data_IF_788163566720
#
_entry.id   IF_788163566720
#
_cell.length_a   1.000
_cell.length_b   1.000
_cell.length_c   1.000
_cell.angle_alpha   90.00
_cell.angle_beta   90.00
_cell.angle_gamma   90.00
#
_symmetry.space_group_name_H-M   'P 1'
#
loop_
_entity.id
_entity.type
_entity.pdbx_description
1 polymer ?
#
# COMPACT_ATOMS: atom_id res chain seq x y z
N UNK A 1 -9.17 23.15 28.27
CA UNK A 1 -9.24 23.82 26.76
C UNK A 1 -10.09 24.66 26.51
N UNK A 2 -9.93 25.42 25.52
CA UNK A 2 -11.47 26.59 25.17
C UNK A 2 -12.05 25.80 24.39
N UNK A 3 -13.26 25.92 24.91
CA UNK A 3 -14.87 25.32 23.95
C UNK A 3 -14.33 25.74 22.02
N UNK A 4 -13.99 27.08 21.91
CA UNK A 4 -13.77 27.34 20.91
C UNK A 4 -12.38 26.75 19.85
N UNK A 5 -12.02 26.23 20.78
CA UNK A 5 -10.72 25.56 19.72
C UNK A 5 -9.99 24.06 19.90
N UNK A 6 -11.78 23.08 19.14
CA UNK A 6 -10.94 21.83 19.16
C UNK A 6 -10.42 21.11 17.57
N UNK A 7 -10.26 20.08 17.53
CA UNK A 7 -9.58 19.19 16.58
C UNK A 7 -10.83 18.06 16.45
N UNK A 8 -11.50 18.06 15.39
CA UNK A 8 -12.66 16.50 15.18
C UNK A 8 -11.64 15.91 14.04
N UNK A 9 -11.28 14.63 14.52
CA UNK A 9 -11.33 13.88 13.49
C UNK A 9 -12.27 12.89 13.10
N UNK A 10 -12.34 12.67 12.28
CA UNK A 10 -14.12 12.21 11.86
C UNK A 10 -13.82 10.97 10.59
N UNK A 11 -14.34 10.19 10.04
CA UNK A 11 -14.51 9.40 9.09
C UNK A 11 -15.59 10.49 7.76
N UNK A 12 -15.43 10.45 6.75
CA UNK A 12 -15.94 11.40 5.61
C UNK A 12 -17.69 11.03 6.17
N UNK A 13 -18.00 9.98 6.03
CA UNK A 13 -19.37 8.93 6.41
C UNK A 13 -19.63 9.44 7.95
N UNK A 14 -19.27 10.10 8.61
CA UNK A 14 -19.63 10.90 10.21
C UNK A 14 -19.41 12.55 9.61
N UNK A 15 -19.11 12.89 8.76
CA UNK A 15 -18.73 14.41 8.20
C UNK A 15 -20.40 14.68 7.73
N UNK A 16 -20.39 13.80 6.41
CA UNK A 16 -21.41 13.81 5.97
C UNK A 16 -23.05 13.42 6.76
N UNK A 17 -22.91 12.62 7.46
CA UNK A 17 -24.29 12.95 8.38
C UNK A 17 -24.38 13.98 9.12
N UNK A 18 -23.66 14.95 9.76
CA UNK A 18 -23.33 15.86 10.08
C UNK A 18 -23.66 16.96 9.09
N UNK A 19 -23.51 17.14 7.78
CA UNK A 19 -23.59 17.90 7.25
C UNK A 19 -25.17 17.86 6.49
N UNK A 20 -25.74 16.76 6.95
CA UNK A 20 -27.27 16.52 6.38
C UNK A 20 -28.40 16.60 7.71
N UNK A 21 -27.89 17.38 9.12
CA UNK A 21 -28.54 18.05 10.15
C UNK A 21 -28.31 19.41 10.12
N UNK A 22 -27.15 19.93 9.75
CA UNK A 22 -26.81 21.25 9.86
C UNK A 22 -26.16 21.59 8.30
N UNK A 23 -26.98 21.81 7.07
CA UNK A 23 -26.58 21.90 5.74
C UNK A 23 -25.63 23.14 5.72
N UNK A 24 -25.49 24.02 6.42
CA UNK A 24 -25.33 25.49 6.12
C UNK A 24 -23.71 25.12 7.45
N UNK A 25 -23.55 24.00 7.74
CA UNK A 25 -22.14 24.16 8.57
C UNK A 25 -22.00 24.75 9.79
N UNK A 26 -22.66 25.74 10.15
CA UNK A 26 -22.89 26.43 11.33
C UNK A 26 -21.72 26.27 12.44
N UNK A 27 -21.78 24.92 12.86
CA UNK A 27 -20.83 24.32 14.24
C UNK A 27 -19.14 24.55 13.59
N UNK A 28 -18.88 24.62 12.49
CA UNK A 28 -17.51 24.74 12.27
C UNK A 28 -17.29 26.04 11.28
N UNK A 29 -15.77 25.92 11.13
CA UNK A 29 -15.25 27.50 10.21
C UNK A 29 -14.21 26.85 9.57
N UNK A 30 -13.48 25.54 9.94
CA UNK A 30 -12.74 24.52 8.74
C UNK A 30 -13.06 23.46 8.15
N UNK A 31 -13.05 22.58 7.31
CA UNK A 31 -12.93 21.34 6.87
C UNK A 31 -11.44 20.71 6.29
N UNK A 32 -10.90 20.31 6.79
CA UNK A 32 -10.03 19.60 6.00
C UNK A 32 -10.44 18.16 5.97
N UNK A 33 -10.32 18.26 4.38
CA UNK A 33 -10.39 16.58 3.63
C UNK A 33 -9.04 15.98 3.58
N UNK A 34 -8.63 14.77 4.16
CA UNK A 34 -7.20 14.29 3.80
C UNK A 34 -7.47 13.01 3.04
N UNK A 35 -6.84 12.56 2.40
CA UNK A 35 -5.97 11.87 1.48
C UNK A 35 -7.25 11.44 0.05
N UNK A 36 -7.51 13.10 -0.83
CA UNK A 36 -8.31 13.23 -1.50
C UNK A 36 -7.92 12.53 -2.72
N UNK A 37 -6.96 12.09 -3.06
CA UNK A 37 -5.76 11.42 -3.84
C UNK A 37 -6.95 10.00 -3.99
N UNK A 38 -7.31 9.51 -3.44
CA UNK A 38 -7.70 8.13 -2.81
C UNK A 38 -8.82 7.99 -3.69
N UNK A 39 -9.67 8.88 -4.21
CA UNK A 39 -10.71 8.81 -5.08
C UNK A 39 -11.85 7.76 -4.51
N UNK A 40 -12.14 7.24 -3.47
CA UNK A 40 -12.93 7.02 -2.65
C UNK A 40 -14.54 7.64 -2.98
N UNK A 41 -15.78 6.74 -3.39
CA UNK A 41 -16.77 7.19 -3.48
C UNK A 41 -18.01 8.49 -2.63
N UNK A 42 -17.17 8.13 -1.32
CA UNK A 42 -17.72 9.10 -0.16
C UNK A 42 -17.16 10.57 -0.18
N UNK A 43 -15.92 10.07 -0.57
CA UNK A 43 -14.73 11.26 -0.57
C UNK A 43 -15.47 12.34 -1.87
N UNK A 44 -15.60 11.93 -2.90
CA UNK A 44 -16.19 12.45 -4.04
C UNK A 44 -17.68 13.21 -3.58
N UNK A 45 -18.34 12.48 -2.90
CA UNK A 45 -19.67 12.99 -2.76
C UNK A 45 -19.44 14.33 -1.71
N UNK A 46 -18.46 14.41 -0.76
CA UNK A 46 -18.47 15.40 -0.18
C UNK A 46 -17.87 16.28 -0.69
N UNK A 47 -17.10 16.11 -1.50
CA UNK A 47 -16.82 17.46 -2.12
C UNK A 47 -17.32 18.29 -3.29
N UNK A 48 -18.47 17.56 -3.58
CA UNK A 48 -19.20 18.33 -4.75
C UNK A 48 -20.55 18.74 -3.61
N UNK A 49 -20.42 18.36 -2.40
CA UNK A 49 -21.31 19.10 -1.07
C UNK A 49 -20.57 20.27 -0.56
N UNK A 50 -19.13 19.95 -0.73
CA UNK A 50 -18.43 20.93 0.37
C UNK A 50 -17.98 22.41 -1.42
N UNK A 51 -18.23 22.35 -1.93
CA UNK A 51 -18.27 23.33 -3.39
C UNK A 51 -19.10 23.87 -3.33
N UNK A 52 -20.45 23.45 -3.26
CA UNK A 52 -22.15 24.24 -2.90
C UNK A 52 -22.02 24.57 -1.47
N UNK A 53 -21.28 24.33 -0.72
CA UNK A 53 -21.28 25.20 0.95
C UNK A 53 -20.22 26.55 0.36
N UNK A 54 -19.30 26.31 -0.12
CA UNK A 54 -18.46 27.36 -0.61
C UNK A 54 -19.16 28.67 -0.81
N UNK A 55 -20.16 28.04 -2.01
CA UNK A 55 -21.13 29.57 -2.57
C UNK A 55 -21.69 30.65 -1.88
N UNK A 56 -22.30 29.51 -0.61
CA UNK A 56 -23.27 29.87 -0.12
C UNK A 56 -22.98 30.64 1.48
N UNK A 57 -21.72 29.73 2.46
CA UNK A 57 -21.60 30.07 3.11
C UNK A 57 -19.76 30.70 3.16
N UNK A 58 -19.59 31.86 2.89
CA UNK A 58 -18.11 32.48 3.05
C UNK A 58 -17.09 32.90 3.58
N UNK A 59 -17.66 32.02 4.90
CA UNK A 59 -17.18 32.10 6.43
C UNK A 59 -16.05 30.98 6.19
N UNK A 60 -16.68 29.70 6.17
CA UNK A 60 -16.22 28.27 6.34
C UNK A 60 -14.91 28.47 5.26
N UNK A 61 -13.54 27.97 5.36
CA UNK A 61 -12.59 27.34 4.81
C UNK A 61 -12.50 25.69 4.65
N UNK A 62 -11.85 25.80 3.48
CA UNK A 62 -11.61 24.29 3.16
C UNK A 62 -10.18 23.90 2.67
N UNK A 63 -9.62 22.96 2.62
CA UNK A 63 -8.21 22.45 3.04
C UNK A 63 -8.43 20.81 2.17
N UNK A 64 -7.81 20.94 1.20
CA UNK A 64 -8.00 19.70 0.36
C UNK A 64 -6.08 19.32 0.58
N UNK A 65 -6.07 17.92 1.16
CA UNK A 65 -4.86 17.24 1.06
C UNK A 65 -4.69 16.14 0.33
N UNK A 66 -3.04 16.13 -0.25
CA UNK A 66 -3.37 14.90 -1.55
C UNK A 66 -1.52 14.20 -1.34
N UNK A 67 -1.17 13.77 -1.12
CA UNK A 67 0.20 12.97 -1.59
C UNK A 67 0.76 12.57 -2.68
N UNK A 68 -0.08 13.30 -3.76
CA UNK A 68 0.19 12.79 -5.31
C UNK A 68 0.07 14.06 -6.02
N UNK A 69 0.67 13.82 -7.08
CA UNK A 69 0.72 15.22 -8.16
C UNK A 69 -0.34 15.53 -8.92
N UNK A 70 -1.68 15.11 -8.78
CA UNK A 70 -2.75 15.24 -9.10
C UNK A 70 -3.37 16.27 -8.38
N UNK A 71 -3.32 17.01 -7.70
CA UNK A 71 -3.76 18.40 -7.40
C UNK A 71 -4.38 19.59 -8.19
N UNK A 72 -3.58 19.46 -9.43
CA UNK A 72 -4.28 19.88 -10.41
C UNK A 72 -5.89 19.75 -10.69
N UNK A 73 -6.39 18.71 -10.73
CA UNK A 73 -7.71 18.35 -10.83
C UNK A 73 -8.42 18.56 -9.65
N UNK A 74 -8.26 18.58 -8.47
CA UNK A 74 -9.18 19.18 -7.39
C UNK A 74 -9.01 20.66 -7.34
N UNK A 75 -7.58 21.27 -7.72
CA UNK A 75 -7.84 23.03 -7.63
C UNK A 75 -8.62 23.33 -8.86
N UNK A 76 -8.29 22.76 -10.01
CA UNK A 76 -9.50 23.35 -11.26
C UNK A 76 -11.00 22.81 -11.03
N UNK A 77 -11.15 21.64 -10.27
CA UNK A 77 -12.57 21.62 -10.05
C UNK A 77 -13.21 22.81 -9.03
N UNK A 78 -12.56 22.96 -7.99
CA UNK A 78 -13.03 24.19 -6.85
C UNK A 78 -12.55 25.89 -7.12
N UNK A 79 -11.89 25.80 -8.43
CA UNK A 79 -11.94 26.99 -9.36
C UNK A 79 -13.71 27.47 -9.89
N UNK A 80 -13.62 28.53 -10.04
CA UNK A 80 -14.63 29.00 -11.35
C UNK A 80 -15.73 29.84 -9.63
N UNK A 81 -16.95 29.84 -10.65
CA UNK A 81 -18.39 30.61 -9.43
C UNK A 81 -17.96 31.44 -8.53
N UNK A 82 -16.87 32.36 -8.57
CA UNK A 82 -16.29 32.90 -7.46
C UNK A 82 -14.90 32.75 -6.60
N UNK A 83 -15.16 31.43 -6.68
CA UNK A 83 -14.20 30.34 -6.00
C UNK A 83 -12.89 30.15 -6.56
N UNK A 84 -11.80 30.40 -5.80
CA UNK A 84 -10.24 30.26 -6.02
C UNK A 84 -9.87 29.00 -5.18
N UNK A 85 -9.22 28.34 -5.59
CA UNK A 85 -8.52 27.18 -5.22
C UNK A 85 -7.03 27.34 -5.30
N UNK A 86 -6.02 28.35 -4.63
CA UNK A 86 -4.16 28.32 -4.47
C UNK A 86 -3.81 26.89 -4.24
N UNK A 87 -3.27 26.33 -5.05
CA UNK A 87 -1.75 25.30 -4.49
C UNK A 87 -0.98 25.41 -3.50
N UNK A 88 -0.26 24.68 -2.90
CA UNK A 88 0.80 24.84 -1.81
C UNK A 88 1.33 23.40 -2.00
N UNK A 89 2.88 23.49 -2.45
CA UNK A 89 3.28 22.40 -2.75
C UNK A 89 4.34 22.03 -1.71
N UNK A 90 4.05 21.20 -0.63
CA UNK A 90 4.75 21.33 0.34
C UNK A 90 5.85 20.14 0.81
N UNK A 91 7.08 20.76 0.60
CA UNK A 91 8.32 19.24 0.36
C UNK A 91 8.20 18.03 0.97
N UNK A 92 8.26 16.90 0.75
CA UNK A 92 8.41 16.36 1.93
C UNK A 92 10.10 15.96 2.10
N UNK A 93 10.14 15.92 3.33
CA UNK A 93 11.18 15.66 4.06
C UNK A 93 10.80 14.14 4.33
N UNK A 94 11.66 12.99 2.98
CA UNK A 94 12.01 11.56 3.08
C UNK A 94 13.24 11.66 2.73
N UNK A 95 13.93 11.23 3.76
CA UNK A 95 15.48 10.22 3.11
C UNK A 95 15.38 9.60 2.19
N UNK A 96 16.58 9.39 1.00
CA UNK A 96 16.52 8.66 -0.48
C UNK A 96 16.18 7.31 0.35
N UNK A 97 15.22 6.43 -0.88
CA UNK A 97 15.49 5.23 -0.74
C UNK A 97 15.48 4.68 -2.24
N UNK A 98 16.18 3.60 -1.46
CA UNK A 98 16.92 2.17 -2.97
C UNK A 98 15.69 1.31 -3.69
N UNK A 99 15.10 2.03 -4.49
CA UNK A 99 14.35 0.99 -5.07
C UNK A 99 15.18 -0.40 -6.49
N UNK A 100 14.86 -1.21 -5.47
CA UNK A 100 15.67 -2.57 -5.99
C UNK A 100 14.39 -3.39 -7.05
N UNK A 101 14.85 -3.82 -8.61
CA UNK A 101 13.51 -4.38 -9.13
C UNK A 101 13.29 -5.62 -9.42
N UNK A 102 12.26 -6.19 -9.38
CA UNK A 102 12.13 -7.81 -8.96
C UNK A 102 13.65 -8.44 -9.61
N UNK A 103 14.12 -8.18 -10.93
CA UNK A 103 15.25 -9.30 -11.89
C UNK A 103 16.30 -9.01 -10.86
N UNK A 104 16.87 -8.06 -10.13
CA UNK A 104 17.50 -7.94 -9.00
C UNK A 104 17.48 -8.69 -7.42
N UNK A 105 16.51 -8.81 -7.43
CA UNK A 105 15.52 -9.48 -6.41
C UNK A 105 15.82 -10.63 -6.42
N UNK A 106 15.45 -11.71 -7.73
CA UNK A 106 15.93 -12.63 -8.04
C UNK A 106 17.35 -12.97 -7.90
N UNK A 107 18.16 -11.79 -8.53
CA UNK A 107 20.14 -11.88 -8.11
C UNK A 107 20.37 -11.98 -6.93
N UNK A 108 19.98 -11.33 -6.14
CA UNK A 108 20.66 -10.84 -4.75
C UNK A 108 20.32 -11.94 -3.48
N UNK A 109 18.54 -12.71 -4.02
CA UNK A 109 18.49 -13.79 -3.28
C UNK A 109 18.66 -15.27 -3.51
N UNK A 110 19.04 -15.43 -5.18
CA UNK A 110 19.23 -16.56 -6.13
C UNK A 110 18.19 -17.23 -5.98
N UNK A 111 17.08 -16.75 -5.68
CA UNK A 111 15.32 -17.88 -5.57
C UNK A 111 15.35 -18.26 -7.52
N UNK A 112 14.94 -19.37 -7.16
CA UNK A 112 14.70 -20.44 -8.59
C UNK A 112 12.91 -20.23 -8.28
N UNK A 113 12.34 -19.89 -9.47
CA UNK A 113 10.70 -20.55 -8.53
C UNK A 113 10.12 -21.85 -8.78
N UNK A 114 10.20 -22.40 -8.35
CA UNK A 114 9.35 -23.58 -8.08
C UNK A 114 9.20 -24.51 -9.71
N UNK A 115 9.26 -25.21 -10.14
CA UNK A 115 9.22 -26.03 -11.83
C UNK A 115 7.16 -26.84 -11.20
N UNK A 116 6.97 -26.01 -10.63
CA UNK A 116 5.33 -26.52 -10.45
C UNK A 116 4.21 -26.15 -11.50
N UNK A 117 3.46 -27.10 -11.71
CA UNK A 117 2.83 -27.17 -13.07
C UNK A 117 1.45 -25.67 -13.29
N UNK A 118 1.22 -25.25 -11.89
CA UNK A 118 0.03 -24.47 -11.52
C UNK A 118 -0.05 -23.11 -11.37
N UNK A 119 1.33 -22.29 -11.53
CA UNK A 119 1.85 -21.08 -11.23
C UNK A 119 1.59 -20.61 -12.44
N UNK A 120 0.02 -19.46 -12.58
CA UNK A 120 -0.22 -18.84 -13.41
C UNK A 120 0.74 -18.07 -13.90
N UNK A 121 1.30 -17.64 -15.08
CA UNK A 121 2.10 -16.43 -15.46
C UNK A 121 1.73 -15.82 -15.96
N UNK A 122 1.44 -14.28 -15.36
CA UNK A 122 0.95 -13.26 -15.57
C UNK A 122 2.15 -12.96 -17.17
N UNK A 123 1.81 -12.52 -18.20
CA UNK A 123 2.67 -12.55 -19.43
C UNK A 123 3.77 -11.37 -19.29
N UNK A 124 3.66 -10.47 -18.41
CA UNK A 124 4.12 -10.08 -18.02
C UNK A 124 5.55 -9.81 -16.89
N UNK A 125 5.07 -11.41 -16.13
CA UNK A 125 6.02 -11.74 -15.44
C UNK A 125 6.78 -13.23 -16.13
N UNK A 126 6.00 -13.64 -16.92
CA UNK A 126 7.04 -14.81 -17.98
C UNK A 126 8.12 -13.91 -18.51
N UNK A 127 7.53 -12.94 -19.52
CA UNK A 127 8.76 -11.62 -19.96
C UNK A 127 9.75 -11.98 -18.60
N UNK A 128 9.23 -11.32 -17.79
CA UNK A 128 10.85 -10.74 -17.06
C UNK A 128 11.79 -11.67 -16.40
N UNK A 129 10.97 -13.37 -16.18
CA UNK A 129 11.32 -14.54 -16.19
C UNK A 129 11.86 -14.55 -17.45
N UNK A 130 11.67 -14.87 -18.35
CA UNK A 130 12.46 -15.11 -19.60
C UNK A 130 13.92 -14.19 -19.54
N UNK A 131 13.35 -12.87 -19.54
CA UNK A 131 14.58 -12.30 -19.88
C UNK A 131 16.00 -11.78 -18.96
N UNK A 132 15.38 -12.59 -17.78
CA UNK A 132 16.36 -13.07 -16.20
C UNK A 132 17.52 -14.17 -16.90
N UNK A 133 16.88 -15.91 -17.44
CA UNK A 133 17.43 -16.57 -17.61
C UNK A 133 18.24 -16.35 -19.02
N UNK A 134 17.49 -15.75 -20.19
CA UNK A 134 18.28 -15.54 -21.30
C UNK A 134 19.47 -14.39 -20.46
N UNK A 135 19.31 -13.63 -19.55
CA UNK A 135 21.26 -13.10 -19.40
C UNK A 135 21.35 -14.15 -18.32
N UNK A 136 21.47 -14.98 -17.97
CA UNK A 136 22.16 -16.35 -17.87
C UNK A 136 22.47 -17.36 -19.02
N UNK A 137 22.33 -16.58 -19.93
CA UNK A 137 23.24 -17.51 -21.04
C UNK A 137 22.38 -19.31 -21.32
N UNK A 138 21.22 -19.12 -20.57
CA UNK A 138 20.47 -20.27 -20.63
C UNK A 138 19.93 -20.45 -22.04
N UNK A 139 20.09 -21.81 -22.65
CA UNK A 139 19.73 -21.75 -24.13
C UNK A 139 18.11 -21.20 -24.17
N UNK A 140 17.86 -20.71 -25.19
CA UNK A 140 16.39 -20.32 -25.33
C UNK A 140 15.65 -21.67 -25.76
N UNK A 141 15.64 -22.51 -26.38
CA UNK A 141 14.74 -23.88 -26.47
C UNK A 141 14.59 -24.26 -25.58
N UNK A 142 15.56 -24.32 -23.99
CA UNK A 142 15.38 -24.75 -22.58
C UNK A 142 14.53 -24.13 -22.17
N UNK A 143 14.30 -22.52 -22.19
CA UNK A 143 13.41 -21.74 -21.62
C UNK A 143 12.36 -21.69 -21.90
N UNK A 144 12.00 -21.61 -23.46
CA UNK A 144 10.81 -22.24 -24.15
C UNK A 144 10.31 -23.82 -23.47
N UNK A 145 11.07 -24.87 -23.62
CA UNK A 145 10.58 -26.10 -22.90
C UNK A 145 10.22 -25.62 -21.81
N UNK A 146 10.73 -25.42 -20.87
CA UNK A 146 10.26 -25.14 -19.32
C UNK A 146 8.93 -24.54 -19.62
N UNK A 147 8.76 -23.45 -19.94
CA UNK A 147 7.46 -23.02 -20.56
C UNK A 147 6.23 -23.31 -21.34
N UNK A 148 6.56 -23.98 -22.02
CA UNK A 148 5.85 -25.11 -22.46
C UNK A 148 5.46 -26.38 -22.08
N UNK A 149 5.94 -26.67 -20.86
CA UNK A 149 5.71 -28.08 -20.23
C UNK A 149 4.91 -27.57 -19.12
N UNK A 150 4.60 -25.90 -18.73
CA UNK A 150 3.97 -25.88 -18.01
C UNK A 150 1.96 -25.04 -18.27
N UNK A 151 1.48 -25.96 -19.34
CA UNK A 151 0.39 -25.93 -19.35
C UNK A 151 -0.63 -24.49 -19.23
N UNK A 152 -0.94 -23.57 -20.58
CA UNK A 152 -1.74 -22.61 -20.49
C UNK A 152 -3.31 -22.87 -20.26
N UNK A 153 -3.68 -22.14 -19.09
CA UNK A 153 -4.99 -22.01 -18.54
C UNK A 153 -5.52 -20.75 -17.98
N UNK A 154 -6.23 -19.50 -18.47
CA UNK A 154 -6.36 -18.01 -18.69
C UNK A 154 -7.19 -17.93 -17.63
N UNK A 155 -7.80 -18.46 -16.24
CA UNK A 155 -8.36 -18.13 -15.64
C UNK A 155 -7.90 -18.27 -14.18
N UNK A 156 -6.82 -17.73 -13.69
CA UNK A 156 -6.55 -17.51 -12.49
C UNK A 156 -6.22 -16.46 -11.82
N UNK A 157 -6.90 -16.36 -10.44
CA UNK A 157 -6.19 -15.46 -9.78
C UNK A 157 -4.73 -14.68 -9.20
N UNK A 158 -4.00 -13.53 -9.76
CA UNK A 158 -2.87 -12.85 -9.12
C UNK A 158 -2.27 -13.49 -7.80
N UNK A 159 -1.57 -14.18 -7.64
CA UNK A 159 -0.97 -14.04 -5.86
C UNK A 159 0.29 -14.51 -5.84
N UNK A 160 0.84 -13.50 -4.78
CA UNK A 160 2.20 -13.47 -4.31
C UNK A 160 3.37 -14.64 -4.16
N UNK A 161 4.14 -14.51 -4.94
CA UNK A 161 5.57 -15.59 -4.07
C UNK A 161 5.57 -15.82 -3.01
N UNK A 162 5.16 -16.01 -1.71
CA UNK A 162 5.59 -16.24 -0.38
C UNK A 162 6.95 -16.96 -0.36
N UNK A 163 7.18 -17.39 -1.52
CA UNK A 163 8.61 -17.96 -0.91
C UNK A 163 9.84 -16.92 -1.55
N UNK A 164 9.87 -16.04 -2.52
CA UNK A 164 10.55 -15.34 -3.21
C UNK A 164 10.28 -14.26 -1.98
N UNK A 165 9.40 -13.84 -1.45
CA UNK A 165 9.26 -12.98 0.01
C UNK A 165 10.06 -13.66 0.74
N UNK A 166 9.42 -14.84 1.21
CA UNK A 166 10.66 -15.51 2.85
C UNK A 166 12.49 -15.69 2.35
N UNK A 167 12.49 -15.62 1.04
CA UNK A 167 14.04 -15.75 0.45
C UNK A 167 14.28 -14.01 0.44
N UNK A 168 13.66 -13.15 0.43
CA UNK A 168 14.23 -11.83 0.68
C UNK A 168 14.05 -11.54 1.75
N UNK A 169 13.31 -11.57 2.90
CA UNK A 169 13.30 -10.97 4.28
C UNK A 169 14.39 -11.71 4.28
N UNK A 170 14.76 -13.12 4.48
CA UNK A 170 16.22 -14.13 4.83
C UNK A 170 17.65 -13.04 4.05
N UNK A 171 17.44 -12.30 2.96
CA UNK A 171 18.78 -12.48 2.75
C UNK A 171 18.92 -10.88 3.35
N UNK A 172 17.56 -10.05 3.53
CA UNK A 172 18.12 -8.68 4.16
C UNK A 172 18.25 -8.86 5.45
N UNK A 173 17.73 -10.32 6.61
CA UNK A 173 17.92 -10.44 7.78
C UNK A 173 19.40 -10.88 7.76
N UNK A 174 20.15 -11.13 6.84
CA UNK A 174 21.32 -11.91 6.71
C UNK A 174 22.61 -10.42 6.50
N UNK A 175 21.94 -10.05 5.70
CA UNK A 175 23.05 -8.61 4.76
C UNK A 175 23.04 -7.37 4.91
N UNK A 176 22.03 -6.72 5.50
CA UNK A 176 21.64 -5.53 6.08
C UNK A 176 21.70 -5.57 7.32
N UNK A 177 21.44 -3.81 8.01
CA UNK A 177 21.38 -3.77 9.10
C UNK A 177 19.82 -3.68 10.05
N UNK A 178 20.13 -4.24 11.10
CA UNK A 178 18.62 -4.71 11.82
C UNK A 178 18.11 -3.40 12.11
N UNK A 179 16.41 -3.85 11.97
CA UNK A 179 15.24 -2.75 11.49
C UNK A 179 14.03 -3.42 11.41
N UNK A 180 12.71 -2.42 11.11
CA UNK A 180 11.65 -2.96 10.79
C UNK A 180 11.42 -3.10 9.25
N UNK A 181 10.79 -4.57 8.87
CA UNK A 181 10.39 -4.32 7.67
C UNK A 181 8.84 -4.48 7.49
N UNK A 182 8.53 -4.10 6.58
CA UNK A 182 7.16 -3.76 6.07
C UNK A 182 6.73 -4.72 4.72
N UNK A 183 5.73 -5.39 4.95
CA UNK A 183 5.62 -6.12 3.83
C UNK A 183 4.36 -6.01 3.04
N UNK A 184 3.73 -5.43 2.12
CA UNK A 184 2.68 -5.21 1.68
C UNK A 184 2.21 -6.44 0.93
N UNK A 185 0.89 -6.90 0.87
CA UNK A 185 -0.21 -7.97 0.63
C UNK A 185 -1.25 -7.77 0.21
N UNK A 186 -2.23 -8.12 -0.55
CA UNK A 186 -3.48 -8.03 -1.15
C UNK A 186 -4.50 -8.20 -0.33
N UNK A 187 -4.06 -9.27 0.46
CA UNK A 187 -5.26 -9.33 1.84
C UNK A 187 -5.21 -10.31 2.81
N UNK A 188 -6.38 -10.65 3.63
CA UNK A 188 -5.63 -11.41 5.02
C UNK A 188 -5.32 -12.90 4.95
N UNK A 189 -5.40 -13.54 3.98
CA UNK A 189 -5.03 -14.82 3.58
C UNK A 189 -3.83 -14.27 3.13
N UNK A 190 -3.63 -13.89 2.27
CA UNK A 190 -2.25 -13.75 1.62
C UNK A 190 -1.52 -13.48 3.14
N UNK A 191 -1.67 -12.04 3.75
CA UNK A 191 -0.99 -11.55 5.33
C UNK A 191 -0.97 -12.96 5.99
N UNK A 192 -1.62 -14.08 6.43
CA UNK A 192 -1.37 -14.54 7.30
C UNK A 192 -0.30 -15.80 6.55
N UNK A 193 -0.58 -16.33 5.41
CA UNK A 193 0.30 -16.94 4.90
C UNK A 193 1.97 -16.65 4.73
N UNK A 194 1.49 -15.59 4.70
CA UNK A 194 2.82 -15.18 4.42
C UNK A 194 3.93 -15.21 5.99
N UNK A 195 2.93 -14.50 7.52
CA UNK A 195 3.62 -14.78 8.50
C UNK A 195 3.95 -16.37 9.00
N UNK A 196 2.80 -17.37 8.52
CA UNK A 196 3.20 -18.52 8.33
C UNK A 196 4.60 -18.93 8.11
N UNK A 197 4.90 -18.90 6.72
CA UNK A 197 5.77 -18.90 6.09
C UNK A 197 7.15 -18.38 6.56
N UNK A 198 6.86 -17.08 7.48
CA UNK A 198 8.48 -16.67 7.99
C UNK A 198 8.77 -17.13 8.99
N UNK A 199 7.67 -17.43 9.63
CA UNK A 199 7.65 -18.31 11.08
C UNK A 199 8.24 -19.41 10.78
N UNK A 200 8.19 -20.09 9.60
CA UNK A 200 8.82 -21.87 9.19
C UNK A 200 10.17 -21.49 8.72
N UNK A 201 10.72 -20.27 9.00
CA UNK A 201 11.84 -20.08 8.18
C UNK A 201 13.14 -20.50 8.91
N UNK A 202 14.13 -21.05 8.09
CA UNK A 202 15.12 -21.03 8.81
C UNK A 202 15.98 -19.77 9.73
N UNK A 203 15.72 -18.88 9.35
CA UNK A 203 16.31 -17.73 10.30
C UNK A 203 15.41 -17.54 11.24
N UNK A 204 14.16 -17.20 11.34
CA UNK A 204 13.01 -16.99 11.72
C UNK A 204 13.46 -17.68 13.50
N UNK A 205 13.19 -19.61 12.85
CA UNK A 205 12.92 -20.87 13.83
C UNK A 205 14.52 -21.35 14.75
N UNK A 206 15.53 -20.89 14.02
CA UNK A 206 16.74 -20.60 14.66
C UNK A 206 16.59 -19.67 16.12
N UNK A 207 16.06 -18.84 15.88
CA UNK A 207 15.87 -17.60 17.12
C UNK A 207 14.83 -16.88 17.33
N UNK A 208 13.44 -17.52 17.53
CA UNK A 208 12.27 -16.71 17.42
C UNK A 208 12.02 -15.47 18.43
N UNK A 209 13.08 -15.07 19.33
CA UNK A 209 13.19 -14.49 20.15
C UNK A 209 13.69 -13.20 19.27
N UNK A 210 14.57 -13.29 18.65
CA UNK A 210 15.03 -11.79 17.76
C UNK A 210 13.59 -11.24 16.90
N UNK A 211 12.46 -12.09 16.54
CA UNK A 211 11.77 -11.34 15.69
C UNK A 211 10.49 -11.15 16.14
N UNK A 212 9.71 -9.77 15.90
CA UNK A 212 8.98 -9.89 16.20
C UNK A 212 7.17 -9.28 14.66
N UNK A 213 6.91 -10.96 14.88
CA UNK A 213 5.61 -10.91 13.23
C UNK A 213 4.75 -10.08 13.18
N UNK A 214 4.05 -9.38 12.50
CA UNK A 214 3.01 -8.80 13.03
C UNK A 214 1.96 -8.47 11.65
N UNK A 215 0.46 -8.65 12.23
CA UNK A 215 0.15 -8.68 11.10
C UNK A 215 -0.49 -7.41 10.85
N UNK A 216 -1.52 -7.03 10.10
CA UNK A 216 -1.67 -5.24 9.98
C UNK A 216 -3.21 -4.99 8.85
N UNK A 217 -3.75 -5.12 9.21
CA UNK A 217 -5.63 -5.65 8.44
C UNK A 217 -6.90 -4.75 9.23
N UNK A 218 -7.55 -4.26 8.85
CA UNK A 218 -8.61 -3.90 8.88
C UNK A 218 -9.35 -4.42 10.53
N UNK A 219 -9.55 -5.84 9.69
CA UNK A 219 -9.82 -7.02 10.69
C UNK A 219 -9.02 -7.14 11.96
N UNK A 220 -8.06 -6.73 12.22
CA UNK A 220 -7.45 -7.00 13.41
C UNK A 220 -7.72 -5.87 14.87
N UNK A 221 -7.18 -6.87 15.69
CA UNK A 221 -7.98 -5.86 16.60
C UNK A 221 -7.13 -4.31 17.39
N UNK A 222 -7.65 -3.73 17.54
CA UNK A 222 -7.44 -2.29 18.03
C UNK A 222 -6.10 -2.49 18.80
N UNK A 223 -6.07 -3.34 19.74
CA UNK A 223 -5.11 -3.64 20.48
C UNK A 223 -4.02 -4.18 20.38
N UNK A 224 -4.01 -5.23 19.37
CA UNK A 224 -2.86 -5.77 18.74
C UNK A 224 -2.72 -4.91 17.34
N UNK A 225 -3.16 -4.26 16.73
CA UNK A 225 -3.04 -3.20 15.81
C UNK A 225 -1.68 -2.04 16.21
N UNK A 226 -1.93 -2.27 17.69
CA UNK A 226 -1.09 -0.91 18.68
C UNK A 226 0.37 -1.25 18.59
N UNK A 227 0.35 -2.85 18.51
CA UNK A 227 1.44 -3.10 18.62
C UNK A 227 2.72 -2.83 17.65
N UNK A 228 2.32 -2.90 16.44
CA UNK A 228 2.93 -2.38 15.40
C UNK A 228 3.90 -0.99 15.30
N UNK A 229 3.58 0.25 16.55
CA UNK A 229 4.12 1.32 17.08
C UNK A 229 5.25 1.10 17.82
N UNK A 230 5.20 -0.21 18.62
CA UNK A 230 6.51 -0.19 19.10
C UNK A 230 7.52 -0.44 18.64
N UNK A 231 8.86 -0.18 19.10
CA UNK A 231 10.25 -0.31 18.57
C UNK A 231 10.35 -1.31 18.92
N UNK A 232 11.17 -2.17 17.98
CA UNK A 232 12.04 -3.44 18.17
C UNK A 232 13.41 -3.24 19.42
N UNK A 233 13.24 -4.52 20.46
CA UNK A 233 14.65 -4.31 20.96
C UNK A 233 16.09 -4.33 20.46
N UNK A 234 16.84 -3.97 20.90
CA UNK A 234 18.09 -3.31 20.06
C UNK A 234 18.57 -4.71 19.53
N UNK A 235 18.61 -5.23 18.34
CA UNK A 235 19.36 -6.34 17.61
C UNK A 235 17.93 -7.21 16.92
N UNK A 236 17.24 -6.87 17.40
CA UNK A 236 15.60 -7.83 17.18
C UNK A 236 14.79 -7.02 16.28
N UNK A 237 14.40 -7.73 15.10
CA UNK A 237 13.60 -7.48 13.72
C UNK A 237 12.38 -7.42 13.66
N UNK A 238 11.72 -6.53 13.48
CA UNK A 238 10.03 -6.33 13.49
C UNK A 238 9.70 -6.36 12.21
N UNK A 239 8.92 -7.63 11.70
CA UNK A 239 8.07 -7.47 10.35
C UNK A 239 6.89 -7.66 10.31
N UNK A 240 6.18 -6.58 9.84
CA UNK A 240 4.93 -5.77 9.48
C UNK A 240 4.45 -6.37 8.88
N UNK A 241 3.53 -6.82 7.98
CA UNK A 241 2.66 -7.78 7.20
C UNK A 241 1.14 -7.30 6.93
N UNK A 242 1.69 -6.15 6.22
CA UNK A 242 -0.03 -5.25 5.60
C UNK A 242 -0.75 -5.03 4.94
N UNK A 243 -1.85 -4.92 4.48
CA UNK A 243 -2.77 -4.30 3.34
C UNK A 243 -2.46 -3.17 3.35
N UNK A 244 -2.44 -2.44 2.07
CA UNK A 244 -2.98 -1.30 1.64
C UNK A 244 -2.85 0.03 2.81
N UNK A 245 -3.56 -0.07 3.90
CA UNK A 245 -3.88 0.23 5.40
C UNK A 245 -2.26 0.96 5.70
N UNK A 246 -1.25 0.25 5.60
CA UNK A 246 0.14 1.08 5.46
C UNK A 246 0.60 1.86 4.41
N UNK A 247 -0.26 2.13 3.06
CA UNK A 247 0.48 2.70 2.00
C UNK A 247 -0.38 4.27 2.39
N UNK A 248 -1.26 4.26 2.76
CA UNK A 248 -1.39 5.70 3.34
C UNK A 248 -1.97 6.22 5.01
N UNK A 249 -3.00 5.21 5.84
CA UNK A 249 -3.56 5.26 6.73
C UNK A 249 -2.46 5.47 7.99
N UNK A 250 -1.83 4.34 7.85
CA UNK A 250 -1.62 4.11 9.35
C UNK A 250 0.62 4.30 8.98
N UNK A 251 0.91 5.33 9.96
CA UNK A 251 2.62 5.63 9.45
C UNK A 251 3.10 4.33 10.68
N UNK A 252 4.05 3.88 10.37
CA UNK A 252 5.08 3.06 11.38
C UNK A 252 7.01 3.65 11.19
N UNK A 253 7.06 4.54 12.44
CA UNK A 253 8.45 5.49 12.06
C UNK A 253 9.69 4.80 12.07
N UNK A 254 9.68 3.66 12.26
CA UNK A 254 10.90 2.54 12.21
C UNK A 254 10.90 1.56 11.03
N UNK A 255 10.17 1.96 10.35
CA UNK A 255 10.76 0.92 8.80
C UNK A 255 11.62 1.22 8.10
N UNK A 256 12.53 0.40 8.08
CA UNK A 256 13.86 0.83 7.34
C UNK A 256 13.66 0.04 5.40
N UNK A 257 12.91 -1.28 5.54
CA UNK A 257 12.60 -2.22 4.46
C UNK A 257 11.40 -2.27 4.15
N UNK A 258 10.92 -2.13 2.80
CA UNK A 258 9.79 -2.18 2.14
C UNK A 258 9.74 -3.13 0.96
N UNK A 259 8.84 -4.21 1.73
CA UNK A 259 8.85 -5.52 0.33
C UNK A 259 7.68 -5.10 -0.29
N UNK A 260 7.48 -5.02 -1.91
CA UNK A 260 5.86 -4.35 -2.33
C UNK A 260 5.76 -5.67 -3.17
N UNK A 261 4.77 -6.35 -2.73
CA UNK A 261 4.19 -7.78 -3.66
C UNK A 261 3.42 -7.14 -5.37
N UNK A 262 3.66 -6.02 -5.36
CA UNK A 262 2.71 -5.33 -6.46
C UNK A 262 1.53 -5.20 -6.67
N UNK A 263 0.66 -5.95 -5.43
CA UNK A 263 -0.84 -6.72 -5.85
C UNK A 263 -1.58 -5.73 -4.74
N UNK A 264 -2.30 -5.55 -5.23
CA UNK A 264 -3.56 -5.31 -4.15
C UNK A 264 -4.98 -5.92 -4.49
N UNK A 265 -5.87 -6.38 -3.78
CA UNK A 265 -7.63 -6.60 -3.87
C UNK A 265 -8.46 -5.24 -3.56
N UNK A 266 -9.46 -5.19 -5.18
CA UNK A 266 -10.18 -4.00 -4.90
C UNK A 266 -11.64 -4.99 -5.61
N UNK A 267 -12.93 -3.63 -5.13
CA UNK A 267 -14.16 -4.45 -5.33
C UNK A 267 -14.30 -4.10 -6.58
N UNK A 268 -14.59 -4.80 -7.68
CA UNK A 268 -15.07 -4.69 -9.02
C UNK A 268 -16.46 -4.71 -8.54
N UNK A 269 -17.11 -3.79 -9.55
CA UNK A 269 -18.39 -4.05 -9.66
C UNK A 269 -18.96 -4.24 -11.69
N UNK A 270 -19.55 -5.45 -11.65
CA UNK A 270 -20.16 -5.27 -12.69
C UNK A 270 -21.25 -5.64 -13.35
N UNK A 271 -21.35 -4.34 -14.10
CA UNK A 271 -23.21 -3.43 -14.10
C UNK A 271 -23.98 -4.39 -15.12
N UNK A 272 -23.49 -5.49 -15.84
CA UNK A 272 -24.18 -6.11 -16.77
C UNK A 272 -24.78 -7.20 -15.89
N UNK A 273 -23.69 -8.37 -14.72
CA UNK A 273 -24.87 -8.99 -14.14
C UNK A 273 -25.02 -8.44 -12.76
N UNK A 274 -24.57 -7.25 -12.21
CA UNK A 274 -25.33 -6.68 -11.12
C UNK A 274 -24.11 -7.01 -10.44
N UNK A 275 -23.20 -7.46 -10.23
CA UNK A 275 -22.31 -8.55 -9.03
C UNK A 275 -21.66 -7.43 -8.75
N UNK A 276 -20.68 -7.60 -7.40
CA UNK A 276 -19.76 -6.97 -6.86
C UNK A 276 -18.50 -8.60 -6.71
N UNK A 277 -17.22 -8.27 -6.79
CA UNK A 277 -16.09 -9.03 -6.82
C UNK A 277 -15.57 -8.85 -6.44
N UNK A 278 -14.52 -9.32 -5.75
CA UNK A 278 -13.06 -8.96 -5.42
C UNK A 278 -12.29 -9.60 -6.12
N UNK A 279 -11.22 -8.73 -6.85
CA UNK A 279 -10.30 -9.00 -7.60
C UNK A 279 -8.83 -8.44 -7.08
N UNK A 280 -7.71 -9.50 -7.35
CA UNK A 280 -6.75 -9.03 -7.12
C UNK A 280 -6.16 -8.36 -8.24
N UNK A 281 -5.40 -7.48 -7.85
CA UNK A 281 -4.93 -6.60 -9.48
C UNK A 281 -3.32 -5.85 -9.03
N UNK A 282 -2.94 -5.61 -10.43
CA UNK A 282 -1.01 -4.87 -10.01
C UNK A 282 -1.79 -3.82 -9.47
N UNK A 283 -0.79 -2.90 -8.45
CA UNK A 283 -1.27 -1.82 -8.33
C UNK A 283 -0.79 -0.47 -9.04
N UNK A 284 -0.90 0.86 -8.85
CA UNK A 284 -0.83 1.77 -9.91
C UNK A 284 0.44 1.96 -9.21
N UNK A 285 1.11 3.05 -10.17
CA UNK A 285 2.61 3.65 -10.02
C UNK A 285 2.86 4.63 -8.67
N UNK A 286 1.17 5.59 -8.79
CA UNK A 286 1.59 6.21 -7.55
C UNK A 286 1.40 5.42 -6.17
N UNK A 287 0.63 4.59 -6.17
CA UNK A 287 0.53 3.23 -5.23
C UNK A 287 2.26 2.68 -4.77
N UNK A 288 3.00 2.15 -6.14
CA UNK A 288 4.35 1.95 -5.57
C UNK A 288 5.34 3.38 -4.65
N UNK A 289 5.13 3.74 -5.69
CA UNK A 289 5.85 5.33 -4.84
C UNK A 289 5.42 6.27 -3.62
N UNK A 290 4.29 5.59 -3.42
CA UNK A 290 3.60 5.71 -1.70
C UNK A 290 4.51 4.58 -0.97
N UNK A 291 3.94 3.50 -1.13
CA UNK A 291 4.60 2.17 -0.65
C UNK A 291 6.16 2.73 -0.19
N UNK A 292 6.92 2.71 -1.20
CA UNK A 292 8.59 3.26 -1.37
C UNK A 292 8.74 4.47 -0.37
N UNK A 293 8.18 5.46 -0.34
CA UNK A 293 7.36 6.37 0.66
C UNK A 293 8.16 5.95 2.43
N UNK A 294 7.05 5.00 2.55
CA UNK A 294 7.25 4.59 3.64
C UNK A 294 8.78 3.70 4.17
N UNK A 295 9.62 3.61 3.63
CA UNK A 295 11.26 3.49 4.08
C UNK A 295 11.82 4.83 4.33
N UNK A 296 12.06 5.88 3.52
CA UNK A 296 12.54 6.85 3.79
C UNK A 296 11.75 7.92 5.05
N UNK A 297 11.45 7.45 5.85
CA UNK A 297 10.86 8.72 7.24
C UNK A 297 11.49 9.24 8.33
N UNK A 298 12.82 8.11 8.64
CA UNK A 298 13.39 8.14 9.42
C UNK A 298 15.15 7.95 9.48
N UNK A 299 15.31 7.31 8.36
CA UNK A 299 16.83 7.57 7.52
C UNK A 299 16.58 7.20 6.38
N UNK A 300 17.85 6.84 5.27
CA UNK A 300 17.46 6.18 4.06
C UNK A 300 17.54 4.58 4.46
N UNK A 301 16.60 3.83 3.56
CA UNK A 301 16.03 2.88 3.36
C UNK A 301 16.16 2.11 2.15
#
# INVERSE_FOLDING_TARGET
MSANTSILFCTVGVLLRRLLSDPDATWISHVIVDEVHERDRLTDFLLIILKRLLTKNHKIKIVLMSATLNADKFSKYFQGEGLTCPQVDIPGMTFPVEAVPLDEVLQLTRYHPPQNRNTVRDPHYLKLWMDFYAKQNMPMSKIIAMANLEGASVTQELNPDYKLIQALVGYIVKNKPCGAILIFMPGWREISKTIDTLELSPFVSRNPSRFTILPLHSAVAPNEQRLIFKKPPKGCWKVVVSTNIAETSITIDDVLYVIDSGLTKEKRYDAHTGMSSLHTQWIAKSSAAQRMGRAGRVRAG
#
